data_IF_754196113858
#
_entry.id   IF_754196113858
#
_cell.length_a   1.000
_cell.length_b   1.000
_cell.length_c   1.000
_cell.angle_alpha   90.00
_cell.angle_beta   90.00
_cell.angle_gamma   90.00
#
_symmetry.space_group_name_H-M   'P 1'
#
loop_
_entity.id
_entity.type
_entity.pdbx_description
1 polymer ?
#
# COMPACT_ATOMS: atom_id res chain seq x y z
N UNK A 1 -4.85 33.74 -8.67
CA UNK A 1 -4.84 33.08 -6.98
C UNK A 1 -5.37 31.93 -6.90
N UNK A 2 -6.36 31.32 -7.69
CA UNK A 2 -6.89 30.25 -7.49
C UNK A 2 -5.21 28.75 -8.06
N UNK A 3 -4.73 28.99 -9.19
CA UNK A 3 -3.34 28.46 -9.36
C UNK A 3 -2.97 27.86 -8.55
N UNK A 4 -2.16 28.91 -7.35
CA UNK A 4 -1.78 28.40 -6.04
C UNK A 4 -2.44 27.55 -5.29
N UNK A 5 -3.65 27.61 -4.72
CA UNK A 5 -4.12 26.78 -4.09
C UNK A 5 -4.58 25.08 -4.86
N UNK A 6 -4.50 25.53 -6.15
CA UNK A 6 -4.60 23.75 -6.67
C UNK A 6 -3.45 22.87 -6.57
N UNK A 7 -2.33 23.71 -6.78
CA UNK A 7 -1.20 23.02 -7.05
C UNK A 7 -1.07 22.47 -5.00
N UNK A 8 -1.40 23.28 -4.19
CA UNK A 8 -1.19 23.02 -2.78
C UNK A 8 -2.35 21.71 -2.48
N UNK A 9 -3.67 21.58 -2.49
CA UNK A 9 -4.35 20.56 -3.04
C UNK A 9 -3.90 19.33 -3.53
N UNK A 10 -3.35 19.57 -4.49
CA UNK A 10 -2.34 18.45 -5.49
C UNK A 10 -1.36 17.88 -4.69
N UNK A 11 -0.61 18.55 -4.18
CA UNK A 11 0.25 18.12 -2.89
C UNK A 11 -0.11 17.20 -1.94
N UNK A 12 -1.53 17.17 -1.36
CA UNK A 12 -1.80 16.70 -0.31
C UNK A 12 -2.31 15.07 -0.57
N UNK A 13 -2.65 14.86 -2.28
CA UNK A 13 -3.03 13.59 -2.35
C UNK A 13 -2.11 12.68 -3.32
N UNK A 14 -1.23 12.98 -2.63
CA UNK A 14 0.07 11.94 -3.03
C UNK A 14 0.85 11.16 -2.29
N UNK A 15 0.58 9.93 -2.03
CA UNK A 15 1.08 9.06 -0.83
C UNK A 15 2.20 8.46 -1.96
N UNK A 16 3.21 8.03 -1.21
CA UNK A 16 3.97 7.15 -1.10
C UNK A 16 3.70 6.06 -1.08
N UNK A 17 4.10 4.74 -2.50
CA UNK A 17 4.34 3.32 -2.61
C UNK A 17 5.71 2.33 -2.39
N UNK A 18 5.71 1.52 -1.39
CA UNK A 18 6.59 0.62 -1.40
C UNK A 18 6.27 -0.78 -2.12
N UNK A 19 6.64 -1.48 -2.82
CA UNK A 19 6.82 -2.79 -2.95
C UNK A 19 7.99 -3.59 -2.35
N UNK A 20 8.10 -4.33 -1.40
CA UNK A 20 9.67 -5.21 -0.77
C UNK A 20 8.96 -6.70 -1.28
N UNK A 21 10.07 -7.16 -2.10
CA UNK A 21 10.45 -8.11 -2.23
C UNK A 21 10.35 -9.61 -1.19
N UNK A 22 9.44 -10.21 -0.79
CA UNK A 22 8.78 -11.24 -0.43
C UNK A 22 9.84 -12.43 -0.17
N UNK A 23 10.26 -12.49 -1.44
CA UNK A 23 11.03 -14.21 -1.74
C UNK A 23 12.52 -14.22 -1.49
N UNK A 24 13.22 -13.60 -1.94
CA UNK A 24 14.81 -13.61 -2.47
C UNK A 24 15.40 -12.94 -1.29
N UNK A 25 15.06 -12.15 -0.60
CA UNK A 25 15.50 -11.28 0.80
C UNK A 25 17.03 -10.76 0.62
N UNK A 26 16.80 -9.62 -0.91
CA UNK A 26 17.78 -9.13 -1.53
C UNK A 26 17.56 -7.76 -1.13
N UNK A 27 16.61 -7.77 0.07
CA UNK A 27 16.35 -6.11 0.04
C UNK A 27 16.11 -5.34 -0.84
N UNK A 28 15.21 -5.78 -2.12
CA UNK A 28 14.82 -4.93 -3.65
C UNK A 28 13.76 -4.46 -3.01
N UNK A 29 13.06 -3.12 -3.02
CA UNK A 29 11.99 -2.19 -2.75
C UNK A 29 11.97 -1.06 -4.09
N UNK A 30 10.63 -1.61 -4.82
CA UNK A 30 10.43 -0.36 -5.74
C UNK A 30 9.37 0.29 -5.09
N UNK A 31 9.78 1.70 -5.93
CA UNK A 31 8.89 3.05 -4.70
C UNK A 31 8.06 3.02 -6.10
N UNK A 32 7.11 4.32 -5.86
CA UNK A 32 5.84 4.55 -6.60
C UNK A 32 5.44 5.66 -6.02
N UNK A 33 4.89 6.42 -6.66
CA UNK A 33 3.82 7.62 -6.42
C UNK A 33 2.33 7.27 -6.53
N UNK A 34 1.25 7.16 -6.24
CA UNK A 34 -0.04 7.33 -6.03
C UNK A 34 -0.42 8.73 -5.93
N UNK A 35 -1.45 8.98 -6.94
CA UNK A 35 -2.55 9.83 -6.77
C UNK A 35 -3.81 9.45 -6.80
N UNK A 36 -4.81 10.69 -5.72
CA UNK A 36 -6.39 10.22 -6.25
C UNK A 36 -6.88 9.16 -5.05
N UNK A 37 -5.86 9.07 -4.07
CA UNK A 37 -6.58 7.74 -2.95
C UNK A 37 -6.84 8.88 -1.70
N UNK A 38 -6.75 9.95 -2.12
CA UNK A 38 -7.09 10.82 -0.81
C UNK A 38 -5.70 11.51 -0.10
N UNK A 39 -6.08 11.69 1.64
CA UNK A 39 -5.44 12.45 2.48
C UNK A 39 -4.92 11.67 3.69
N UNK A 40 -4.73 10.01 3.33
CA UNK A 40 -4.75 9.42 4.35
C UNK A 40 -3.74 9.60 5.51
N UNK A 41 -3.80 9.72 6.51
CA UNK A 41 -2.60 10.11 8.12
C UNK A 41 -2.54 8.49 8.34
N UNK A 42 -1.05 8.74 8.08
CA UNK A 42 -0.40 7.52 8.61
C UNK A 42 -0.07 6.61 7.34
N UNK A 43 0.09 5.50 7.38
CA UNK A 43 0.18 4.12 6.68
C UNK A 43 -0.38 3.19 6.86
N UNK A 44 -0.65 2.49 5.42
CA UNK A 44 -0.99 0.92 5.59
C UNK A 44 -0.06 0.21 5.21
N UNK A 45 0.31 -1.06 5.56
CA UNK A 45 1.04 -2.10 4.42
C UNK A 45 0.03 -3.58 4.72
N UNK A 46 0.50 -4.01 4.23
CA UNK A 46 0.19 -5.86 3.67
C UNK A 46 0.01 -6.72 2.69
N UNK A 47 0.54 -8.02 3.41
CA UNK A 47 1.12 -8.93 2.95
C UNK A 47 0.22 -9.51 1.44
N UNK A 48 -0.75 -9.22 0.99
CA UNK A 48 -1.82 -9.66 -0.55
C UNK A 48 -1.13 -7.98 -1.31
N UNK A 49 -0.35 -8.71 -1.64
CA UNK A 49 -0.03 -8.18 -3.30
C UNK A 49 -0.33 -8.83 -4.51
N UNK A 50 -1.33 -8.58 -5.70
CA UNK A 50 -1.76 -9.80 -5.84
C UNK A 50 -0.82 -10.19 -7.00
N UNK A 51 -0.80 -11.01 -7.83
CA UNK A 51 0.23 -11.88 -8.56
C UNK A 51 1.30 -12.17 -8.18
N UNK A 52 2.34 -11.35 -7.63
CA UNK A 52 3.64 -11.42 -6.68
C UNK A 52 3.16 -11.69 -5.30
N UNK A 53 2.62 -11.09 -4.41
CA UNK A 53 2.13 -11.70 -3.42
C UNK A 53 3.39 -10.86 -2.23
N UNK A 54 4.23 -9.76 -3.35
CA UNK A 54 4.91 -9.15 -2.37
C UNK A 54 4.41 -8.20 -1.30
N UNK A 55 5.13 -7.68 -0.30
CA UNK A 55 4.64 -6.73 0.56
C UNK A 55 4.48 -5.28 0.13
N UNK A 56 3.13 -4.93 0.27
CA UNK A 56 3.39 -3.29 -0.38
C UNK A 56 2.88 -2.45 0.94
N UNK A 57 3.19 -1.26 0.85
CA UNK A 57 2.78 -0.15 1.50
C UNK A 57 2.44 0.83 1.55
N UNK A 58 1.42 1.64 1.57
CA UNK A 58 1.18 3.17 0.95
C UNK A 58 0.76 3.75 1.93
N UNK A 59 1.85 5.57 2.42
CA UNK A 59 1.06 6.58 2.95
C UNK A 59 1.50 7.64 3.07
N UNK A 60 1.37 8.94 3.83
CA UNK A 60 2.12 9.97 3.83
C UNK A 60 3.56 9.73 4.48
N UNK A 61 3.49 9.36 5.59
CA UNK A 61 4.39 9.04 6.63
C UNK A 61 5.77 7.91 6.10
N UNK A 62 7.09 8.42 6.39
CA UNK A 62 7.71 6.89 6.21
C UNK A 62 7.82 6.40 7.42
N UNK A 63 8.03 7.17 8.45
CA UNK A 63 8.41 6.47 9.62
C UNK A 63 7.26 5.28 9.83
N UNK A 64 5.87 5.63 9.78
CA UNK A 64 4.46 4.81 9.97
C UNK A 64 4.59 3.91 8.68
N UNK A 65 4.66 4.10 7.53
CA UNK A 65 5.25 2.90 6.59
C UNK A 65 6.49 2.36 7.24
N UNK A 66 7.67 2.28 7.70
CA UNK A 66 8.34 1.23 8.07
C UNK A 66 7.88 0.49 9.78
N UNK A 67 7.02 1.12 10.41
CA UNK A 67 6.50 0.49 11.25
C UNK A 67 5.38 -0.62 10.57
N UNK A 68 4.52 0.20 10.17
CA UNK A 68 3.53 -1.09 9.55
C UNK A 68 4.09 -2.03 8.43
N UNK A 69 5.22 -1.77 7.82
CA UNK A 69 6.08 -3.32 7.06
C UNK A 69 6.70 -4.34 8.23
N UNK A 70 6.86 -3.46 8.86
CA UNK A 70 8.00 -4.43 10.39
C UNK A 70 6.54 -5.42 11.46
N UNK A 71 5.61 -4.51 11.50
CA UNK A 71 4.59 -5.55 12.44
C UNK A 71 4.53 -6.41 11.43
N UNK A 72 3.92 -6.43 9.81
CA UNK A 72 3.40 -7.42 8.89
C UNK A 72 4.65 -8.11 9.05
N UNK A 73 5.90 -8.15 8.78
CA UNK A 73 6.56 -8.90 8.71
C UNK A 73 7.09 -9.86 10.14
N UNK A 74 7.18 -9.26 11.13
CA UNK A 74 7.05 -9.73 12.28
C UNK A 74 5.67 -11.15 12.54
N UNK A 75 4.52 -10.56 12.60
CA UNK A 75 3.94 -11.09 12.51
C UNK A 75 3.26 -12.27 11.06
N UNK A 76 4.14 -12.16 9.98
CA UNK A 76 4.07 -13.13 9.78
C UNK A 76 3.49 -13.36 8.66
N UNK A 77 2.59 -11.96 8.31
CA UNK A 77 1.37 -11.58 7.34
C UNK A 77 0.27 -10.87 7.63
N UNK A 78 -0.34 -10.18 7.37
CA UNK A 78 -1.51 -10.01 7.61
C UNK A 78 -1.51 -7.89 7.11
N UNK A 79 -2.53 -7.34 7.43
CA UNK A 79 -2.83 -6.41 6.88
C UNK A 79 -2.83 -4.99 8.04
N UNK A 80 -1.84 -4.15 8.00
CA UNK A 80 -1.40 -3.09 9.16
C UNK A 80 -1.70 -2.17 8.73
N UNK A 81 -2.69 -1.04 9.82
CA UNK A 81 -2.84 0.30 9.93
C UNK A 81 -1.78 1.03 11.02
N UNK A 82 -0.83 2.09 10.45
CA UNK A 82 -0.11 2.29 11.35
C UNK A 82 -0.02 4.19 11.08
N UNK A 83 -0.87 4.91 12.50
CA UNK A 83 -0.62 6.36 12.53
C UNK A 83 -0.08 6.82 13.63
N UNK A 84 0.66 7.77 13.39
CA UNK A 84 1.53 8.66 14.54
C UNK A 84 2.48 7.60 15.57
N UNK A 85 3.09 7.04 14.67
CA UNK A 85 3.96 5.86 15.59
C UNK A 85 3.07 4.46 16.15
N UNK A 86 2.11 4.80 15.95
CA UNK A 86 0.90 3.66 16.54
C UNK A 86 0.36 2.52 15.64
N UNK A 87 0.76 1.54 16.12
CA UNK A 87 -0.60 0.21 15.71
C UNK A 87 -1.92 0.70 15.86
N UNK A 88 -2.90 1.07 14.99
CA UNK A 88 -3.91 1.12 15.10
C UNK A 88 -4.77 0.23 14.72
N UNK A 89 -4.81 -0.47 13.91
CA UNK A 89 -5.32 -1.39 13.54
C UNK A 89 -4.43 -2.81 12.80
N UNK A 90 -4.63 -4.17 12.73
CA UNK A 90 -4.09 -5.36 12.36
C UNK A 90 -4.65 -6.42 12.28
N UNK A 91 -4.93 -6.68 11.10
CA UNK A 91 -5.74 -8.22 10.74
C UNK A 91 -4.59 -9.38 10.21
N UNK A 92 -4.37 -10.25 11.05
CA UNK A 92 -3.79 -11.65 11.09
C UNK A 92 -4.14 -12.82 9.88
N UNK A 93 -2.77 -12.98 8.71
CA UNK A 93 -2.96 -13.16 8.28
C UNK A 93 -1.84 -14.39 7.93
N UNK A 94 -1.76 -15.63 9.06
CA UNK A 94 -0.30 -16.32 9.59
C UNK A 94 -0.13 -17.46 8.73
N UNK A 95 -0.97 -17.57 7.47
CA UNK A 95 -1.17 -18.52 6.55
C UNK A 95 -0.62 -17.97 5.16
N UNK A 96 0.39 -18.38 5.02
CA UNK A 96 1.23 -17.77 3.87
C UNK A 96 1.02 -16.64 3.62
N UNK A 97 0.69 -15.65 4.61
CA UNK A 97 0.29 -14.17 4.76
C UNK A 97 -0.57 -13.77 3.96
N UNK A 98 -1.56 -14.83 3.54
CA UNK A 98 -2.86 -14.26 2.52
C UNK A 98 -4.17 -14.73 3.02
N UNK A 99 -4.18 -15.77 4.27
CA UNK A 99 -5.15 -16.21 4.86
C UNK A 99 -5.25 -15.88 6.11
N UNK A 100 -6.52 -15.89 6.17
CA UNK A 100 -7.07 -16.17 8.05
C UNK A 100 -7.31 -17.33 8.27
N UNK A 101 -7.09 -17.58 9.57
CA UNK A 101 -7.38 -18.81 10.63
C UNK A 101 -8.48 -18.66 11.53
N UNK A 102 -8.95 -17.46 11.52
CA UNK A 102 -10.20 -16.91 12.34
C UNK A 102 -11.54 -17.22 11.41
N UNK A 103 -12.50 -17.36 12.14
CA UNK A 103 -13.61 -17.69 11.84
C UNK A 103 -14.23 -16.69 11.18
N UNK A 104 -14.91 -16.76 9.87
CA UNK A 104 -15.08 -15.75 8.89
C UNK A 104 -15.64 -14.26 9.55
N UNK A 105 -16.63 -14.68 10.68
CA UNK A 105 -17.45 -13.62 11.02
C UNK A 105 -16.10 -12.88 11.65
N UNK A 106 -15.34 -13.21 12.52
CA UNK A 106 -14.76 -12.39 14.00
C UNK A 106 -13.53 -11.46 12.43
N UNK A 107 -12.82 -12.80 11.41
CA UNK A 107 -12.28 -11.87 10.32
C UNK A 107 -12.80 -10.37 9.34
N UNK A 108 -14.00 -10.94 9.32
CA UNK A 108 -14.87 -9.58 8.65
C UNK A 108 -14.83 -8.51 9.41
N UNK A 109 -15.16 -8.48 11.06
CA UNK A 109 -15.64 -8.04 11.97
C UNK A 109 -13.94 -6.85 11.66
N UNK A 110 -12.74 -7.48 11.82
CA UNK A 110 -11.58 -7.16 12.04
C UNK A 110 -11.12 -5.99 10.35
N UNK A 111 -11.80 -6.91 9.96
CA UNK A 111 -10.91 -5.99 8.14
C UNK A 111 -12.00 -5.05 8.25
N UNK A 112 -13.46 -4.83 8.68
CA UNK A 112 -14.42 -3.78 8.42
C UNK A 112 -13.79 -2.47 9.66
N UNK A 113 -13.54 -3.32 10.40
CA UNK A 113 -13.04 -1.93 11.78
C UNK A 113 -11.71 -1.30 10.77
N UNK A 114 -10.27 -2.13 10.56
CA UNK A 114 -9.36 -1.54 9.51
C UNK A 114 -9.92 -0.74 8.57
N UNK A 115 -10.97 -1.07 7.59
CA UNK A 115 -11.41 -0.06 6.32
C UNK A 115 -11.76 1.09 6.74
N UNK A 116 -12.92 0.87 8.22
CA UNK A 116 -13.34 2.07 8.56
C UNK A 116 -12.51 3.16 9.31
N UNK A 117 -11.36 2.75 9.98
CA UNK A 117 -10.06 3.53 10.47
C UNK A 117 -9.57 4.51 9.43
N UNK A 118 -8.85 3.42 8.24
CA UNK A 118 -8.54 4.21 6.94
C UNK A 118 -9.70 5.17 6.09
N UNK A 119 -10.65 5.23 6.00
CA UNK A 119 -11.75 6.03 5.65
C UNK A 119 -11.69 7.34 6.73
N UNK A 120 -11.82 6.88 7.63
CA UNK A 120 -12.11 7.67 8.33
C UNK A 120 -10.86 9.01 9.19
N UNK A 121 -9.75 8.08 8.53
CA UNK A 121 -8.33 9.04 8.48
C UNK A 121 -8.03 9.44 6.78
N UNK A 122 -8.56 9.72 6.31
CA UNK A 122 -8.38 10.69 4.82
C UNK A 122 -8.39 9.30 3.86
N UNK A 123 -8.48 7.86 3.37
CA UNK A 123 -8.25 7.13 2.34
C UNK A 123 -10.05 7.61 1.94
N UNK A 124 -10.11 7.83 0.50
CA UNK A 124 -11.03 7.59 -0.47
C UNK A 124 -11.43 6.69 -1.08
N UNK A 125 -10.65 5.84 -1.39
CA UNK A 125 -10.97 4.70 -2.06
C UNK A 125 -12.13 3.99 -1.73
N UNK A 126 -12.58 3.31 -2.19
CA UNK A 126 -13.87 2.55 -1.94
C UNK A 126 -13.34 1.65 -1.33
N UNK A 127 -12.44 0.59 -1.81
CA UNK A 127 -11.78 -0.94 -1.65
C UNK A 127 -10.21 -1.00 -1.61
N UNK A 128 -9.61 -0.33 -0.06
CA UNK A 128 -8.23 0.11 -0.19
C UNK A 128 -7.68 -0.94 -0.37
N UNK A 129 -8.20 -1.97 0.00
CA UNK A 129 -6.91 -3.50 0.13
C UNK A 129 -7.08 -4.14 -0.63
N UNK A 130 -8.31 -4.32 -1.38
CA UNK A 130 -8.35 -4.85 -3.27
C UNK A 130 -7.37 -3.46 -4.20
N UNK A 131 -8.05 -2.63 -4.02
CA UNK A 131 -7.37 -1.15 -5.18
C UNK A 131 -5.64 -1.48 -4.88
N UNK A 132 -4.95 -1.17 -3.91
CA UNK A 132 -3.93 -1.28 -3.31
C UNK A 132 -3.00 -2.72 -3.51
N UNK A 133 -3.66 -3.74 -3.66
CA UNK A 133 -3.04 -5.01 -3.93
C UNK A 133 -3.29 -5.47 -5.68
N UNK A 134 -4.23 -4.39 -6.36
CA UNK A 134 -4.30 -4.93 -7.94
C UNK A 134 -3.46 -4.61 -8.45
N UNK A 135 -2.29 -2.51 -7.79
CA UNK A 135 -1.83 -1.83 -8.54
C UNK A 135 -0.48 -2.44 -8.86
N UNK A 136 -0.35 -3.39 -8.24
CA UNK A 136 1.49 -4.02 -8.31
C UNK A 136 1.16 -5.41 -9.07
N UNK A 137 0.22 -5.54 -10.17
CA UNK A 137 -0.65 -6.91 -10.76
C UNK A 137 -0.07 -6.02 -12.46
N UNK A 138 1.03 -6.99 -13.01
CA UNK A 138 1.17 -6.99 -14.07
C UNK A 138 -0.05 -7.32 -14.98
N UNK A 139 -0.39 -8.20 -14.36
CA UNK A 139 -1.83 -8.98 -15.53
C UNK A 139 -2.90 -8.10 -15.23
N UNK A 140 -3.38 -6.82 -14.21
CA UNK A 140 -4.38 -6.11 -14.32
C UNK A 140 -4.51 -4.55 -15.06
N UNK A 141 -2.94 -4.19 -14.37
CA UNK A 141 -3.12 -2.76 -14.86
C UNK A 141 -2.23 -2.88 -16.03
N UNK A 142 -2.81 -2.31 -17.18
CA UNK A 142 -2.29 -2.43 -18.94
C UNK A 142 -1.45 -1.38 -19.29
N UNK A 143 -1.30 -0.42 -18.24
CA UNK A 143 -0.22 0.75 -18.75
C UNK A 143 1.27 0.57 -18.23
N UNK A 144 0.89 0.51 -16.70
CA UNK A 144 2.07 1.05 -15.67
C UNK A 144 1.71 0.23 -14.30
N UNK A 145 2.78 -0.39 -13.97
CA UNK A 145 2.43 -1.06 -12.44
C UNK A 145 4.32 -0.78 -11.32
N UNK A 146 4.09 -0.71 -10.26
CA UNK A 146 4.82 -0.38 -9.29
C UNK A 146 5.16 -1.95 -8.62
N UNK A 147 6.59 -2.53 -9.27
CA UNK A 147 7.04 -3.81 -8.85
C UNK A 147 8.10 -3.64 -7.30
N UNK A 148 8.59 -4.27 -7.14
CA UNK A 148 9.90 -4.69 -6.14
C UNK A 148 10.58 -4.15 -6.61
N UNK A 149 11.04 -4.13 -8.59
CA UNK A 149 12.39 -3.55 -8.71
C UNK A 149 11.85 -1.95 -9.63
N UNK A 150 11.29 -1.34 -9.56
CA UNK A 150 10.60 -0.14 -9.85
C UNK A 150 9.42 -0.03 -10.23
N UNK A 151 9.43 1.31 -10.85
CA UNK A 151 8.05 1.71 -12.11
C UNK A 151 8.25 1.06 -12.97
N UNK A 152 7.17 -0.12 -13.68
CA UNK A 152 7.58 -0.68 -15.00
C UNK A 152 6.36 -0.12 -15.56
N UNK A 153 6.81 0.43 -16.89
CA UNK A 153 6.02 1.36 -18.71
C UNK A 153 5.56 -0.76 -18.68
N UNK A 154 4.90 -0.58 -18.68
CA UNK A 154 4.27 -1.93 -19.64
C UNK A 154 4.05 -2.35 -20.96
N UNK A 155 3.52 -1.21 -21.37
CA UNK A 155 3.64 -0.92 -22.89
C UNK A 155 5.23 -1.05 -23.76
N UNK A 156 5.70 -0.21 -22.75
CA UNK A 156 7.05 -0.31 -23.69
C UNK A 156 8.12 -1.29 -23.07
N UNK A 157 7.98 -2.08 -22.17
CA UNK A 157 8.63 -3.20 -21.58
C UNK A 157 9.72 -2.58 -21.03
N UNK A 158 9.94 -1.64 -20.33
CA UNK A 158 10.98 -0.46 -19.46
C UNK A 158 10.68 -0.13 -18.18
N UNK A 159 12.01 -0.31 -17.21
CA UNK A 159 11.88 0.40 -16.06
C UNK A 159 11.67 1.82 -15.93
N UNK A 160 11.19 2.98 -15.77
CA UNK A 160 11.36 4.15 -15.45
C UNK A 160 11.48 4.71 -14.35
N UNK A 161 12.50 5.62 -14.51
CA UNK A 161 13.06 6.59 -12.96
C UNK A 161 11.45 7.19 -12.26
N UNK A 162 11.43 7.16 -11.04
CA UNK A 162 9.73 7.52 -10.12
C UNK A 162 10.03 9.52 -10.45
N UNK A 163 11.66 9.85 -10.58
CA UNK A 163 11.91 11.20 -10.77
C UNK A 163 11.85 12.19 -12.16
N UNK A 164 11.62 11.19 -13.15
CA UNK A 164 11.63 11.96 -14.38
C UNK A 164 10.19 13.15 -14.98
N UNK A 165 9.16 12.92 -14.23
CA UNK A 165 8.64 14.15 -13.92
C UNK A 165 9.04 15.37 -13.85
N UNK A 166 9.24 16.07 -14.84
CA UNK A 166 9.66 17.34 -14.59
C UNK A 166 9.87 17.96 -16.04
#
# INVERSE_FOLDING_TARGET
RDLHLSLRRQRQDVYKRQVVDRYRKDGSIGIGIISQAGALQGAFAGSVGQDTQNLIAFGTSLSDMTLAFNQVIAKQGGLSYVRDGEEKQFVGLPVLGILSQKPMDVFVKETDRLLADLWEHGCILKNPILTMSLQISLAVIPEMAITNRGLLDIINNRFIPVCELV
#
